data_IF_069191554097
#
_entry.id   IF_069191554097
#
_cell.length_a   1.000
_cell.length_b   1.000
_cell.length_c   1.000
_cell.angle_alpha   90.00
_cell.angle_beta   90.00
_cell.angle_gamma   90.00
#
_symmetry.space_group_name_H-M   'P 1'
#
loop_
_entity.id
_entity.type
_entity.pdbx_description
1 polymer ?
#
# COMPACT_ATOMS: atom_id res chain seq x y z
N UNK A 1 9.68 -39.70 4.43
CA UNK A 1 8.50 -39.00 5.49
C UNK A 1 8.29 -37.46 5.28
N UNK A 2 8.43 -36.75 4.01
CA UNK A 2 7.70 -35.39 3.22
C UNK A 2 7.42 -36.00 2.58
N UNK A 3 5.91 -36.45 2.06
CA UNK A 3 5.08 -36.59 0.99
C UNK A 3 3.67 -36.13 1.13
N UNK A 4 3.85 -35.82 2.45
CA UNK A 4 2.23 -35.81 2.98
C UNK A 4 1.78 -34.25 3.00
N UNK A 5 2.28 -33.49 2.42
CA UNK A 5 1.25 -32.08 2.41
C UNK A 5 0.83 -31.38 1.38
N UNK A 6 -0.22 -32.01 0.67
CA UNK A 6 -0.65 -31.43 -0.36
C UNK A 6 -0.97 -30.01 -0.67
N UNK A 7 -0.63 -29.68 -1.64
CA UNK A 7 -0.69 -27.97 -2.42
C UNK A 7 -1.42 -27.04 -1.63
N UNK A 8 -1.15 -26.05 -1.43
CA UNK A 8 -0.93 -25.14 -2.63
C UNK A 8 0.15 -24.02 -2.56
N UNK A 9 0.68 -24.63 -4.30
CA UNK A 9 1.68 -23.54 -4.33
C UNK A 9 0.79 -22.21 -4.25
N UNK A 10 1.43 -21.49 -2.82
CA UNK A 10 0.91 -19.58 -3.79
C UNK A 10 2.39 -19.29 -4.74
N UNK A 11 1.43 -19.40 -6.03
CA UNK A 11 2.11 -18.91 -7.43
C UNK A 11 1.68 -17.36 -7.57
N UNK A 12 1.49 -16.67 -6.76
CA UNK A 12 2.30 -15.46 -6.50
C UNK A 12 2.74 -14.84 -5.69
N UNK A 13 4.16 -14.22 -6.33
CA UNK A 13 5.18 -13.43 -5.97
C UNK A 13 4.33 -12.43 -4.58
N UNK A 14 4.74 -12.24 -3.18
CA UNK A 14 4.38 -11.94 -2.17
C UNK A 14 3.95 -10.52 -2.71
N UNK A 15 2.89 -9.84 -2.70
CA UNK A 15 2.68 -8.06 -3.46
C UNK A 15 3.89 -7.13 -2.72
N UNK A 16 4.79 -6.40 -3.25
CA UNK A 16 5.52 -5.45 -2.84
C UNK A 16 4.64 -4.30 -2.19
N UNK A 17 5.23 -4.73 -0.58
CA UNK A 17 4.55 -3.38 0.54
C UNK A 17 5.55 -1.98 -0.22
N UNK A 18 4.84 -1.32 -0.60
CA UNK A 18 5.27 -0.44 -0.95
C UNK A 18 4.72 1.36 0.27
N UNK A 19 3.49 1.19 0.66
CA UNK A 19 2.89 1.92 1.67
C UNK A 19 2.75 0.82 3.20
N UNK A 20 2.06 1.91 4.28
CA UNK A 20 1.37 1.15 4.93
C UNK A 20 0.78 2.46 5.72
N UNK A 21 -0.64 1.61 6.29
CA UNK A 21 -1.40 2.73 7.24
C UNK A 21 -1.35 2.05 8.64
N UNK A 22 -1.40 2.69 9.62
CA UNK A 22 -0.63 2.31 10.84
C UNK A 22 -1.90 3.88 11.49
N UNK A 23 -2.91 2.99 11.76
CA UNK A 23 -3.80 3.50 12.96
C UNK A 23 -5.46 3.04 12.26
N UNK A 24 -6.43 3.35 13.11
CA UNK A 24 -8.03 3.27 12.89
C UNK A 24 -8.17 3.60 11.34
N UNK A 25 -9.14 3.25 10.87
CA UNK A 25 -9.79 3.99 9.63
C UNK A 25 -11.02 4.39 10.32
N UNK A 26 -10.80 5.83 9.56
CA UNK A 26 -12.22 6.63 9.58
C UNK A 26 -13.52 6.12 10.18
N UNK A 27 -13.88 5.59 9.37
CA UNK A 27 -15.34 4.30 9.51
C UNK A 27 -15.72 3.77 10.57
N UNK A 28 -14.26 3.54 10.99
CA UNK A 28 -13.83 2.66 12.46
C UNK A 28 -13.27 3.65 13.92
N UNK A 29 -13.45 4.41 13.77
CA UNK A 29 -12.95 5.46 14.46
C UNK A 29 -13.91 5.58 15.46
N UNK A 30 -14.11 5.91 16.65
CA UNK A 30 -14.90 6.24 18.00
C UNK A 30 -14.81 7.54 18.23
N UNK A 31 -16.49 7.90 17.94
CA UNK A 31 -16.45 9.78 18.50
C UNK A 31 -16.21 9.99 19.85
N UNK A 32 -16.49 8.86 20.79
CA UNK A 32 -16.60 8.93 22.21
C UNK A 32 -15.63 8.71 22.58
N UNK A 33 -14.43 7.58 21.79
CA UNK A 33 -13.41 7.24 22.63
C UNK A 33 -12.16 7.41 21.45
N UNK A 34 -11.96 8.55 20.75
CA UNK A 34 -11.22 8.74 19.37
C UNK A 34 -9.07 8.33 19.81
N UNK A 35 -9.08 7.95 18.60
CA UNK A 35 -7.67 7.47 18.93
C UNK A 35 -6.87 8.41 19.73
N UNK A 36 -5.55 7.76 20.04
CA UNK A 36 -4.76 8.58 20.96
C UNK A 36 -3.68 9.20 20.36
N UNK A 37 -3.72 8.47 19.27
CA UNK A 37 -2.85 8.96 18.02
C UNK A 37 -3.14 9.20 16.70
N UNK A 38 -2.35 9.88 16.23
CA UNK A 38 -2.63 10.31 15.07
C UNK A 38 -2.27 8.74 14.00
N UNK A 39 -2.92 8.71 12.79
CA UNK A 39 -2.99 7.54 11.93
C UNK A 39 -1.46 7.84 11.57
N UNK A 40 -0.61 7.32 10.76
CA UNK A 40 0.86 7.41 10.18
C UNK A 40 0.99 6.65 8.62
N UNK A 41 0.97 6.71 7.73
CA UNK A 41 1.34 6.20 6.35
C UNK A 41 3.10 6.09 6.61
N UNK A 42 3.39 5.12 6.48
CA UNK A 42 4.65 4.52 5.92
C UNK A 42 4.91 4.58 4.38
N UNK A 43 5.92 5.04 4.24
CA UNK A 43 6.52 4.39 2.80
C UNK A 43 7.87 3.84 2.49
N UNK A 44 7.86 2.78 2.24
CA UNK A 44 9.49 2.22 1.71
C UNK A 44 9.65 2.12 0.65
N UNK A 45 10.93 2.69 0.91
CA UNK A 45 12.13 3.70 -0.18
C UNK A 45 12.14 2.71 -1.21
N UNK A 46 13.28 1.35 -0.52
CA UNK A 46 13.42 0.20 -1.89
C UNK A 46 12.13 -0.02 -2.55
N UNK A 47 11.12 -0.53 -2.08
CA UNK A 47 10.04 -0.97 -2.62
C UNK A 47 9.43 -0.17 -3.92
N UNK A 48 9.50 1.29 -3.23
CA UNK A 48 9.27 2.10 -4.16
C UNK A 48 9.86 2.37 -5.38
N UNK A 49 11.27 2.01 -5.23
CA UNK A 49 12.58 2.59 -6.11
C UNK A 49 12.23 0.99 -7.38
N UNK A 50 12.14 -0.05 -6.70
CA UNK A 50 11.98 -0.92 -7.62
C UNK A 50 10.81 -1.12 -8.33
N UNK A 51 9.54 -0.04 -7.63
CA UNK A 51 8.40 -0.70 -8.36
C UNK A 51 8.54 0.80 -9.98
N UNK A 52 9.95 1.28 -9.80
CA UNK A 52 9.95 2.44 -11.52
C UNK A 52 10.63 2.31 -12.08
N UNK A 53 12.14 1.31 -11.79
CA UNK A 53 13.15 0.75 -12.57
C UNK A 53 14.35 2.33 -11.92
N UNK A 54 14.07 2.91 -10.97
CA UNK A 54 14.62 3.95 -11.08
C UNK A 54 16.67 4.04 -10.73
N UNK A 55 16.87 4.77 -12.17
CA UNK A 55 18.03 4.99 -12.48
C UNK A 55 18.60 6.45 -12.11
N UNK A 56 18.30 7.11 -11.30
CA UNK A 56 18.36 8.51 -11.36
C UNK A 56 18.70 9.22 -11.80
N UNK A 57 17.42 9.48 -13.25
CA UNK A 57 17.32 10.48 -14.26
C UNK A 57 16.02 11.46 -13.98
N UNK A 58 16.08 12.37 -14.32
CA UNK A 58 14.52 13.31 -13.89
C UNK A 58 13.30 12.39 -14.51
N UNK A 59 13.48 11.68 -15.84
CA UNK A 59 12.24 10.91 -15.97
C UNK A 59 11.67 9.62 -14.60
N UNK A 60 13.17 9.16 -14.09
CA UNK A 60 12.35 8.15 -13.37
C UNK A 60 12.28 8.76 -11.85
N UNK A 61 13.05 10.28 -11.50
CA UNK A 61 12.47 10.64 -10.45
C UNK A 61 10.54 10.83 -10.75
N UNK A 62 10.43 11.97 -11.90
CA UNK A 62 8.76 12.21 -11.94
C UNK A 62 8.27 10.81 -11.73
N UNK A 63 8.39 9.58 -12.58
CA UNK A 63 7.92 8.31 -11.91
C UNK A 63 7.73 7.82 -10.50
N UNK A 64 9.22 7.84 -10.22
CA UNK A 64 9.37 7.93 -8.18
C UNK A 64 8.10 8.71 -7.31
N UNK A 65 7.95 10.03 -8.24
CA UNK A 65 6.84 10.94 -7.55
C UNK A 65 5.55 10.60 -7.83
N UNK A 66 5.01 10.16 -9.14
CA UNK A 66 3.77 9.48 -9.30
C UNK A 66 3.32 8.01 -8.33
N UNK A 67 4.38 7.41 -8.31
CA UNK A 67 4.38 6.38 -7.54
C UNK A 67 4.22 6.41 -5.98
N UNK A 68 5.03 7.34 -5.59
CA UNK A 68 4.74 7.89 -3.97
C UNK A 68 3.51 8.25 -3.90
N UNK A 69 2.79 8.68 -5.08
CA UNK A 69 1.42 9.70 -5.12
C UNK A 69 0.28 8.08 -5.07
N UNK A 70 0.86 7.93 -5.86
CA UNK A 70 -0.23 6.31 -6.08
C UNK A 70 -0.32 5.89 -4.42
N UNK A 71 0.63 5.02 -4.13
CA UNK A 71 0.58 4.46 -2.71
C UNK A 71 -0.01 5.09 -1.81
N UNK A 72 0.39 6.69 -1.67
CA UNK A 72 -0.33 7.68 -0.52
C UNK A 72 -1.55 7.66 -0.72
N UNK A 73 -2.22 7.92 -1.81
CA UNK A 73 -3.46 7.97 -2.08
C UNK A 73 -4.29 6.64 -1.85
N UNK A 74 -4.02 5.83 -2.11
CA UNK A 74 -4.21 3.77 -2.12
C UNK A 74 -4.05 4.03 -0.34
N UNK A 75 -3.36 4.35 0.65
CA UNK A 75 -3.45 3.98 1.74
C UNK A 75 -4.64 5.29 2.42
N UNK A 76 -4.95 6.36 2.09
CA UNK A 76 -5.39 7.30 2.60
C UNK A 76 -7.34 7.12 1.90
N UNK A 77 -7.11 6.59 0.36
CA UNK A 77 -8.56 5.72 0.33
C UNK A 77 -9.34 4.54 1.25
N UNK A 78 -8.14 3.95 1.48
CA UNK A 78 -8.04 2.42 2.83
C UNK A 78 -9.00 3.53 3.94
N UNK A 79 -8.30 4.57 4.72
CA UNK A 79 -8.63 5.05 5.76
C UNK A 79 -9.88 5.68 5.74
N UNK A 80 -10.10 6.29 4.31
CA UNK A 80 -11.78 6.69 4.24
C UNK A 80 -12.47 5.00 3.87
N UNK A 81 -12.15 4.27 4.06
CA UNK A 81 -12.86 3.02 4.14
C UNK A 81 -13.31 2.58 2.55
N UNK A 82 -12.31 2.91 1.48
CA UNK A 82 -12.38 2.79 0.18
C UNK A 82 -12.13 1.21 -0.18
N UNK A 83 -12.21 0.19 -1.08
CA UNK A 83 -11.81 -0.53 -1.32
C UNK A 83 -10.97 -1.03 -2.15
N UNK A 84 -10.35 -2.03 -3.00
CA UNK A 84 -9.94 -2.27 -4.08
C UNK A 84 -10.41 -1.56 -4.95
N UNK A 85 -11.40 -2.38 -6.03
CA UNK A 85 -11.98 -2.04 -6.71
C UNK A 85 -12.66 -0.75 -6.79
N UNK A 86 -12.75 0.16 -5.74
CA UNK A 86 -13.08 1.64 -5.95
C UNK A 86 -11.75 2.38 -5.80
N UNK A 87 -10.56 1.79 -5.44
CA UNK A 87 -9.09 2.37 -5.59
C UNK A 87 -8.73 2.19 -7.25
N UNK A 88 -8.88 0.83 -7.54
CA UNK A 88 -8.20 0.71 -9.31
C UNK A 88 -9.48 1.62 -10.16
N UNK A 89 -10.56 2.10 -10.11
CA UNK A 89 -11.34 2.69 -10.77
C UNK A 89 -11.17 4.04 -10.58
N UNK A 90 -10.40 4.65 -9.36
CA UNK A 90 -9.67 6.08 -9.42
C UNK A 90 -7.97 6.03 -10.50
N UNK A 91 -7.43 4.99 -10.55
CA UNK A 91 -6.26 4.67 -10.57
C UNK A 91 -5.50 5.04 -9.48
N UNK A 92 -5.93 4.59 -8.29
CA UNK A 92 -4.97 4.19 -7.18
C UNK A 92 -4.59 2.79 -6.87
N UNK A 93 -4.98 1.56 -7.39
CA UNK A 93 -5.04 0.25 -7.08
C UNK A 93 -3.38 -0.22 -7.53
#
# INVERSE_FOLDING_TARGET
>A
MLEELGGTEFEEEPETLCGLHLGVPLPEASMIEPPLYPVRVYLFRMALLDMVDYDGSDEALADLREEIAITLLHEIGHYFGLGEDDLDRLGFG
#
